data_IF_722400437558
#
_entry.id   IF_722400437558
#
_cell.length_a   1.000
_cell.length_b   1.000
_cell.length_c   1.000
_cell.angle_alpha   90.00
_cell.angle_beta   90.00
_cell.angle_gamma   90.00
#
_symmetry.space_group_name_H-M   'P 1'
#
loop_
_entity.id
_entity.type
_entity.pdbx_description
1 polymer ?
#
# COMPACT_ATOMS: atom_id res chain seq x y z
N UNK A 1 -6.90 -10.15 10.61
CA UNK A 1 -7.14 -11.74 9.66
C UNK A 1 -5.71 -11.85 8.65
N UNK A 2 -5.44 -12.77 8.74
CA UNK A 2 -4.71 -13.26 7.32
C UNK A 2 -4.89 -12.89 6.02
N UNK A 3 -6.52 -12.95 5.87
CA UNK A 3 -7.33 -12.79 4.87
C UNK A 3 -6.76 -11.26 4.50
N UNK A 4 -6.60 -10.24 5.26
CA UNK A 4 -7.49 -8.74 4.86
C UNK A 4 -6.83 -8.17 3.22
N UNK A 5 -7.59 -7.97 2.79
CA UNK A 5 -6.85 -7.81 1.56
C UNK A 5 -6.50 -6.39 1.53
N UNK A 6 -5.92 -5.81 0.34
CA UNK A 6 -5.14 -4.87 -0.16
C UNK A 6 -6.64 -3.59 0.07
N UNK A 7 -7.75 -3.65 -0.61
CA UNK A 7 -8.67 -2.74 -0.42
C UNK A 7 -9.15 -2.32 0.78
N UNK A 8 -8.72 -3.54 2.19
CA UNK A 8 -9.55 -2.90 3.44
C UNK A 8 -8.17 -2.33 3.99
N UNK A 9 -6.78 -3.11 3.94
CA UNK A 9 -5.79 -2.38 4.57
C UNK A 9 -5.54 -1.16 3.99
N UNK A 10 -5.41 -0.85 2.72
CA UNK A 10 -4.99 0.46 2.57
C UNK A 10 -6.31 1.66 2.45
N UNK A 11 -7.12 1.17 2.45
CA UNK A 11 -8.40 1.96 2.77
C UNK A 11 -8.42 2.52 4.28
N UNK A 12 -7.90 1.19 5.03
CA UNK A 12 -7.87 1.82 6.86
C UNK A 12 -6.91 3.06 6.92
N UNK A 13 -5.57 2.22 5.83
CA UNK A 13 -4.08 3.62 5.97
C UNK A 13 -4.97 4.72 5.95
N UNK A 14 -5.48 4.89 4.43
CA UNK A 14 -5.80 6.25 3.96
C UNK A 14 -6.55 7.23 5.06
N UNK A 15 -7.83 6.11 5.78
CA UNK A 15 -8.27 6.97 6.50
C UNK A 15 -8.06 7.79 7.85
N UNK A 16 -6.92 6.73 7.97
CA UNK A 16 -6.16 7.13 9.30
C UNK A 16 -5.17 8.22 9.08
N UNK A 17 -4.82 8.29 8.03
CA UNK A 17 -3.72 9.89 7.49
C UNK A 17 -4.86 11.18 7.46
N UNK A 18 -6.31 10.77 6.70
CA UNK A 18 -6.75 11.72 6.75
C UNK A 18 -7.91 12.16 7.94
N UNK A 19 -7.57 11.46 8.42
CA UNK A 19 -7.80 12.24 10.08
C UNK A 19 -7.16 12.78 10.58
N UNK A 20 -5.75 12.39 10.72
CA UNK A 20 -5.16 12.96 11.44
C UNK A 20 -3.78 13.51 11.12
N UNK A 21 -3.46 13.17 9.80
CA UNK A 21 -1.91 13.11 9.03
C UNK A 21 -1.09 12.25 9.97
N UNK A 22 0.06 12.61 9.70
CA UNK A 22 1.43 11.45 10.23
C UNK A 22 1.25 11.51 11.77
N UNK A 23 0.85 10.33 11.97
CA UNK A 23 0.95 9.96 13.50
C UNK A 23 0.96 8.57 13.49
N UNK A 24 0.76 8.00 14.97
CA UNK A 24 1.29 6.78 14.91
C UNK A 24 0.69 5.77 14.80
N UNK A 25 -1.10 6.26 14.65
CA UNK A 25 -2.01 5.27 14.63
C UNK A 25 -1.90 5.08 12.53
N UNK A 26 -2.02 6.02 11.95
CA UNK A 26 -1.63 6.01 10.81
C UNK A 26 0.00 5.39 10.24
N UNK A 27 0.45 5.74 10.78
CA UNK A 27 2.15 4.82 10.54
C UNK A 27 1.58 3.45 10.32
N UNK A 28 0.86 3.00 11.62
CA UNK A 28 1.05 1.64 12.28
C UNK A 28 0.24 1.00 11.20
N UNK A 29 -1.01 1.89 10.40
CA UNK A 29 -2.16 1.37 9.52
C UNK A 29 -1.14 1.40 8.31
N UNK A 30 -0.32 1.44 7.79
CA UNK A 30 0.19 2.26 6.87
C UNK A 30 1.64 0.25 6.88
N UNK A 31 1.71 0.49 7.88
CA UNK A 31 2.75 -0.75 7.83
C UNK A 31 2.00 -1.92 7.82
N UNK A 32 0.52 -2.24 8.34
CA UNK A 32 -0.22 -3.28 8.36
C UNK A 32 -0.48 -3.42 6.98
N UNK A 33 -0.97 -2.29 5.83
CA UNK A 33 -1.11 -2.69 4.92
C UNK A 33 -0.26 -2.90 3.85
N UNK A 34 1.15 -2.61 4.15
CA UNK A 34 2.31 -2.83 3.41
C UNK A 34 2.49 -4.18 3.61
N UNK A 35 2.19 -5.33 4.85
CA UNK A 35 2.14 -6.46 4.86
C UNK A 35 1.37 -6.79 3.90
N UNK A 36 0.37 -6.37 4.29
CA UNK A 36 -0.75 -7.26 3.51
C UNK A 36 -0.85 -7.49 1.80
N UNK A 37 0.03 -5.84 1.02
CA UNK A 37 0.85 -6.15 -0.21
C UNK A 37 1.82 -4.82 -0.11
N UNK A 38 2.57 -5.40 -0.42
CA UNK A 38 3.84 -4.42 -0.59
C UNK A 38 4.13 -3.47 -1.58
N UNK A 39 3.18 -4.19 -2.93
CA UNK A 39 3.44 -3.92 -4.05
C UNK A 39 2.87 -2.53 -4.30
N UNK A 40 1.50 -2.23 -3.28
CA UNK A 40 0.57 -0.62 -3.60
C UNK A 40 1.54 0.56 -3.37
N UNK A 41 2.48 0.64 -2.31
CA UNK A 41 3.11 2.04 -2.82
C UNK A 41 4.14 2.42 -3.97
N UNK A 42 4.29 1.58 -4.47
CA UNK A 42 5.67 1.68 -5.67
C UNK A 42 4.72 2.11 -6.90
N UNK A 43 3.43 1.24 -6.68
CA UNK A 43 2.95 1.49 -7.80
C UNK A 43 1.87 2.68 -7.78
N UNK A 44 2.02 3.33 -6.57
CA UNK A 44 1.04 4.40 -6.45
C UNK A 44 2.11 5.32 -6.34
N UNK A 45 3.15 5.74 -6.65
CA UNK A 45 4.23 6.46 -6.60
C UNK A 45 4.54 6.59 -7.94
N UNK A 46 4.04 5.66 -9.01
CA UNK A 46 4.63 5.53 -10.27
C UNK A 46 3.64 6.34 -11.12
N UNK A 47 4.47 7.11 -12.20
CA UNK A 47 3.97 8.24 -12.96
C UNK A 47 3.42 7.41 -14.09
N UNK A 48 2.36 7.71 -14.61
CA UNK A 48 1.21 7.33 -15.74
C UNK A 48 0.50 6.32 -15.29
N UNK A 49 -0.01 5.33 -16.18
CA UNK A 49 -1.12 4.69 -15.15
C UNK A 49 -0.72 3.18 -15.43
N UNK A 50 -1.11 2.53 -14.43
CA UNK A 50 -0.80 1.36 -13.98
C UNK A 50 -2.03 0.66 -14.46
N UNK A 51 -1.25 -0.57 -15.06
CA UNK A 51 -2.31 -1.31 -16.00
C UNK A 51 -2.40 -2.71 -15.21
N UNK A 52 -3.90 -3.18 -15.36
CA UNK A 52 -4.57 -3.95 -14.61
C UNK A 52 -5.15 -4.71 -15.79
N UNK A 53 -5.03 -6.17 -15.80
CA UNK A 53 -5.45 -6.87 -16.86
C UNK A 53 -6.96 -8.16 -16.01
N UNK A 54 -8.01 -7.80 -16.16
CA UNK A 54 -8.87 -8.25 -15.38
C UNK A 54 -9.22 -10.19 -16.30
N UNK A 55 -8.70 -10.29 -15.45
CA UNK A 55 -8.31 -12.31 -15.92
C UNK A 55 -10.10 -12.73 -14.75
N UNK A 56 -10.81 -11.92 -14.30
CA UNK A 56 -11.14 -12.42 -13.48
C UNK A 56 -11.10 -13.07 -11.74
N UNK A 57 -9.97 -12.95 -11.47
CA UNK A 57 -9.20 -13.19 -10.14
C UNK A 57 -8.18 -12.19 -10.12
N UNK A 58 -6.72 -12.24 -8.60
CA UNK A 58 -6.60 -11.98 -8.36
C UNK A 58 -5.69 -12.51 -7.19
N UNK A 59 -4.30 -12.93 -7.32
CA UNK A 59 -3.61 -13.23 -5.85
C UNK A 59 -3.36 -12.01 -4.99
N UNK A 60 -4.34 -12.80 -3.40
CA UNK A 60 -3.94 -11.88 -2.44
C UNK A 60 -2.42 -11.57 -2.14
N UNK A 61 -2.29 -10.54 -2.12
CA UNK A 61 -0.68 -9.98 -1.29
C UNK A 61 0.68 -10.07 -2.52
N UNK A 62 -0.17 -10.24 -3.91
CA UNK A 62 0.38 -9.99 -5.31
C UNK A 62 0.50 -8.51 -5.65
N UNK A 63 0.83 -8.75 -7.30
CA UNK A 63 0.69 -7.20 -8.00
C UNK A 63 -0.21 -7.31 -8.49
N UNK A 64 -0.70 -8.03 -8.80
CA UNK A 64 -2.12 -7.81 -9.74
C UNK A 64 -3.13 -7.35 -8.77
N UNK A 65 -2.89 -7.73 -7.65
CA UNK A 65 -4.06 -6.98 -6.14
C UNK A 65 -3.58 -6.03 -6.52
N UNK A 66 -2.99 -5.60 -6.42
CA UNK A 66 -1.91 -3.93 -5.91
C UNK A 66 -2.53 -3.26 -7.44
N UNK A 67 -2.39 -3.54 -8.67
CA UNK A 67 -2.61 -3.08 -9.71
C UNK A 67 -4.49 -2.65 -9.88
N UNK A 68 -4.92 -3.78 -9.50
CA UNK A 68 -6.60 -3.51 -9.57
C UNK A 68 -6.88 -2.75 -7.93
N UNK A 69 -6.46 -2.55 -6.98
CA UNK A 69 -7.01 -1.56 -6.42
C UNK A 69 -6.65 -0.38 -6.46
N UNK A 70 -5.26 0.08 -6.88
CA UNK A 70 -5.32 1.38 -7.75
C UNK A 70 -5.77 1.82 -9.24
N UNK A 71 -6.31 0.80 -9.76
CA UNK A 71 -7.22 1.09 -10.68
C UNK A 71 -8.61 1.77 -10.38
N UNK A 72 -9.19 0.84 -9.46
CA UNK A 72 -10.45 1.24 -8.31
C UNK A 72 -10.10 2.57 -7.63
N UNK A 73 -9.38 2.54 -6.53
CA UNK A 73 -8.91 3.75 -5.58
C UNK A 73 -7.80 4.50 -5.38
N UNK A 74 -7.43 4.25 -6.59
CA UNK A 74 -5.66 5.47 -6.39
C UNK A 74 -5.89 6.58 -6.61
N UNK A 75 -6.97 6.99 -6.73
CA UNK A 75 -7.52 8.63 -7.43
C UNK A 75 -7.58 8.79 -5.91
N UNK A 76 -8.60 8.11 -4.71
CA UNK A 76 -8.29 8.65 -3.26
C UNK A 76 -7.02 9.03 -2.53
N UNK A 77 -6.51 7.72 -3.19
CA UNK A 77 -5.16 8.31 -2.38
C UNK A 77 -4.10 9.84 -3.35
N UNK A 78 -4.62 9.98 -4.31
CA UNK A 78 -3.91 10.74 -5.28
C UNK A 78 -4.51 12.62 -5.11
N UNK A 79 -6.42 12.42 -4.74
CA UNK A 79 -6.42 13.61 -4.34
C UNK A 79 -6.38 13.84 -2.75
N UNK A 80 -5.94 13.01 -2.16
CA UNK A 80 -5.67 13.69 -0.68
C UNK A 80 -3.78 13.59 -0.24
N UNK A 81 -3.69 15.04 -0.43
CA UNK A 81 -2.52 16.21 -0.42
C UNK A 81 -1.62 15.16 0.83
N UNK A 82 -0.49 15.01 0.41
CA UNK A 82 0.27 13.94 0.55
C UNK A 82 0.59 12.71 1.10
N UNK A 83 -0.99 12.18 0.38
CA UNK A 83 -0.98 10.92 1.10
C UNK A 83 -0.10 9.90 0.56
N UNK A 84 0.54 10.11 -1.09
CA UNK A 84 1.23 9.01 -1.53
C UNK A 84 2.48 8.81 -1.12
N UNK A 85 3.05 10.42 -1.08
CA UNK A 85 4.53 10.55 -0.35
C UNK A 85 4.59 10.10 1.02
N UNK A 86 3.59 10.41 1.39
CA UNK A 86 4.01 9.94 3.08
C UNK A 86 3.65 7.94 3.06
N UNK A 87 3.35 7.36 2.61
CA UNK A 87 2.70 6.13 2.24
C UNK A 87 4.09 5.57 1.68
N UNK A 88 4.69 6.42 0.58
CA UNK A 88 6.08 5.87 0.22
C UNK A 88 7.11 5.80 1.25
N UNK A 89 6.95 7.66 1.70
CA UNK A 89 7.95 7.16 3.13
C UNK A 89 8.17 6.50 3.93
N UNK A 90 7.11 6.17 4.68
CA UNK A 90 6.52 5.08 5.62
C UNK A 90 7.26 3.62 5.69
N UNK A 91 6.69 3.35 4.32
CA UNK A 91 7.18 2.17 3.87
C UNK A 91 8.54 2.19 3.34
N UNK A 92 9.20 2.37 3.11
CA UNK A 92 10.48 2.54 1.70
C UNK A 92 10.86 1.35 2.90
N UNK A 93 11.40 1.93 4.01
CA UNK A 93 12.29 0.92 4.53
C UNK A 93 11.88 -0.17 5.05
N UNK A 94 10.78 -0.76 4.71
CA UNK A 94 10.45 -2.03 5.05
C UNK A 94 10.56 -3.33 4.18
N UNK A 95 11.43 -2.75 3.42
CA UNK A 95 12.29 -3.95 2.49
C UNK A 95 11.92 -5.72 2.95
N UNK A 96 11.43 -6.55 2.25
CA UNK A 96 11.66 -7.77 2.63
C UNK A 96 13.05 -8.20 2.51
N UNK A 97 14.12 -7.93 1.72
CA UNK A 97 15.43 -8.56 1.24
C UNK A 97 15.92 -8.03 2.39
N UNK A 98 15.78 -6.54 2.78
CA UNK A 98 16.54 -5.97 3.79
C UNK A 98 15.96 -6.63 5.35
N UNK A 99 15.24 -7.30 5.51
CA UNK A 99 14.95 -7.87 7.22
C UNK A 99 15.36 -9.02 6.63
N UNK A 100 15.50 -9.89 5.31
CA UNK A 100 15.68 -11.21 5.34
C UNK A 100 17.39 -11.07 5.53
N UNK A 101 17.89 -9.96 5.00
CA UNK A 101 19.50 -9.60 5.28
C UNK A 101 19.90 -9.65 6.61
N UNK A 102 19.38 -8.40 7.38
CA UNK A 102 19.15 -8.91 8.87
C UNK A 102 19.37 -9.92 9.42
N UNK A 103 18.36 -11.11 9.12
CA UNK A 103 17.77 -11.67 9.75
C UNK A 103 19.27 -12.89 9.78
N UNK A 104 19.95 -12.98 8.59
CA UNK A 104 20.71 -13.87 8.21
C UNK A 104 21.65 -13.45 8.87
N UNK A 105 22.30 -12.26 9.28
CA UNK A 105 23.23 -11.91 10.32
C UNK A 105 23.01 -11.60 11.79
#
# INVERSE_FOLDING_TARGET
SDEASAFICYTQALFAFRKAGDGKAARKAAVEAWECNRHVPKLLARKGRVRFEDTGYYTLGGEDEAAYYIEEYGFAWKETLGAVDWLVEVTKDLNPRRRGDATLH
#
